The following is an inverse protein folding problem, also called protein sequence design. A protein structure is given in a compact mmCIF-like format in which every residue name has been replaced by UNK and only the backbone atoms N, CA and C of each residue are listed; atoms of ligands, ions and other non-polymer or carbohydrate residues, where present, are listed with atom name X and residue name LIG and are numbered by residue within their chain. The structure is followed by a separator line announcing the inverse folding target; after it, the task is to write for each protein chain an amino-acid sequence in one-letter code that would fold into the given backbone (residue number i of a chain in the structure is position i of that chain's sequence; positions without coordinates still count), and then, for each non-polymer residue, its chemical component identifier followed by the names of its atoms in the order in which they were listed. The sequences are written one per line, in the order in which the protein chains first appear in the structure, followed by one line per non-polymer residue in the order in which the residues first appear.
data_IF_568193150135
#
_entry.id   IF_568193150135
#
_cell.length_a   1.000
_cell.length_b   1.000
_cell.length_c   1.000
_cell.angle_alpha   90.00
_cell.angle_beta   90.00
_cell.angle_gamma   90.00
#
_symmetry.space_group_name_H-M   'P 1'
#
loop_
_entity.id
_entity.type
_entity.pdbx_description
1 polymer ?
#
# COMPACT_ATOMS: atom_id res chain seq x y z
N UNK A 1 10.25 11.80 -24.37
CA UNK A 1 10.49 11.49 -22.96
C UNK A 1 9.88 10.49 -22.70
N UNK A 2 10.33 9.48 -22.05
CA UNK A 2 10.38 8.15 -21.58
C UNK A 2 8.81 7.87 -20.10
N UNK A 3 7.18 8.10 -20.56
CA UNK A 3 6.76 8.49 -19.45
C UNK A 3 6.77 7.39 -18.41
N UNK A 4 7.17 6.25 -19.06
CA UNK A 4 7.15 4.88 -17.97
C UNK A 4 8.64 4.30 -17.60
N UNK A 5 9.33 5.61 -17.29
CA UNK A 5 11.18 5.25 -16.86
C UNK A 5 11.12 4.92 -15.38
N UNK A 6 11.31 3.92 -14.63
CA UNK A 6 11.02 3.05 -13.47
C UNK A 6 11.86 4.01 -13.04
N UNK A 7 11.36 4.59 -11.49
CA UNK A 7 12.12 5.22 -10.62
C UNK A 7 13.00 5.01 -9.70
N UNK A 8 14.03 5.46 -9.82
CA UNK A 8 15.08 5.16 -9.30
C UNK A 8 15.21 4.88 -7.64
N UNK A 9 16.27 4.18 -7.06
CA UNK A 9 16.09 4.07 -5.43
C UNK A 9 16.33 5.56 -4.85
N UNK A 10 16.91 6.77 -5.28
CA UNK A 10 16.83 8.22 -5.30
C UNK A 10 15.77 8.75 -4.94
N UNK A 11 14.81 8.30 -6.26
CA UNK A 11 13.61 9.33 -6.49
C UNK A 11 12.45 8.64 -5.40
N UNK A 12 13.24 7.46 -5.07
CA UNK A 12 11.87 6.73 -4.12
C UNK A 12 12.19 6.89 -2.47
N UNK A 13 13.62 7.63 -2.22
CA UNK A 13 13.44 8.07 -0.91
C UNK A 13 13.21 9.70 -1.09
N UNK A 14 12.80 10.50 -1.97
CA UNK A 14 12.76 11.69 -1.80
C UNK A 14 11.00 12.03 -2.29
N UNK A 15 10.47 11.25 -2.19
CA UNK A 15 8.77 10.98 -1.97
C UNK A 15 8.66 11.29 -1.16
N UNK A 16 6.89 12.13 -0.51
CA UNK A 16 6.56 12.37 0.44
C UNK A 16 5.97 11.01 1.24
N UNK A 17 6.50 11.01 2.20
CA UNK A 17 5.71 9.11 3.09
C UNK A 17 4.71 10.00 4.06
N UNK A 18 3.85 8.83 3.84
CA UNK A 18 2.79 8.97 4.59
C UNK A 18 2.64 8.39 6.33
N UNK A 19 2.50 8.33 7.03
CA UNK A 19 2.46 7.82 8.38
C UNK A 19 1.58 7.13 8.31
N UNK A 20 0.68 5.59 8.26
CA UNK A 20 -0.17 5.01 8.51
C UNK A 20 -0.45 4.23 9.47
N UNK A 21 -1.09 3.96 10.16
CA UNK A 21 -1.45 2.72 11.33
C UNK A 21 -2.13 1.78 10.24
N UNK A 22 -1.44 0.17 10.23
CA UNK A 22 -1.44 -0.99 9.52
C UNK A 22 -1.76 -2.03 10.53
N UNK A 23 -3.42 -2.23 10.36
CA UNK A 23 -3.54 -3.29 11.29
C UNK A 23 -3.66 -4.48 10.15
N UNK A 24 -2.54 -5.61 10.47
CA UNK A 24 -2.08 -6.95 10.41
C UNK A 24 -2.23 -7.97 11.23
N UNK A 25 -1.88 -9.68 10.95
CA UNK A 25 -1.99 -10.23 11.69
C UNK A 25 -0.47 -11.08 11.64
N UNK A 26 0.44 -11.31 12.85
CA UNK A 26 1.70 -11.53 13.10
C UNK A 26 1.70 -12.92 14.39
N UNK A 27 1.65 -14.16 13.45
CA UNK A 27 1.97 -15.26 15.06
C UNK A 27 -0.19 -15.59 15.12
N UNK A 28 -0.79 -15.12 14.19
CA UNK A 28 -1.95 -15.85 14.25
C UNK A 28 -2.91 -14.32 15.56
N UNK A 29 -1.97 -13.79 15.97
CA UNK A 29 -2.40 -12.33 16.51
C UNK A 29 -2.64 -11.02 15.57
N UNK A 30 -3.87 -10.21 15.89
CA UNK A 30 -4.27 -8.82 15.46
C UNK A 30 -3.23 -8.21 16.20
N UNK A 31 -2.34 -7.20 15.08
CA UNK A 31 -1.68 -6.14 15.94
C UNK A 31 -1.58 -5.09 15.07
N UNK A 32 -1.55 -3.37 15.77
CA UNK A 32 -1.34 -2.50 14.79
C UNK A 32 -0.60 -1.68 14.79
N UNK A 33 0.10 -1.97 13.46
CA UNK A 33 1.83 -1.01 13.55
C UNK A 33 1.68 0.62 12.75
N UNK A 34 2.72 0.97 13.28
CA UNK A 34 2.62 2.19 12.51
C UNK A 34 3.76 2.35 11.57
N UNK A 35 3.46 2.81 10.43
CA UNK A 35 4.82 2.39 9.36
C UNK A 35 4.49 3.58 8.19
N UNK A 36 5.81 3.89 7.91
CA UNK A 36 5.65 5.49 7.09
C UNK A 36 5.60 4.74 5.44
N UNK A 37 4.82 4.92 4.95
CA UNK A 37 4.56 4.17 4.00
C UNK A 37 4.21 5.51 2.58
N UNK A 38 5.44 4.59 1.27
CA UNK A 38 5.25 5.38 0.35
C UNK A 38 4.23 5.32 -0.33
N UNK A 39 3.95 6.65 -1.10
CA UNK A 39 2.62 6.96 -2.21
C UNK A 39 2.93 5.64 -3.16
N UNK A 40 1.79 5.33 -3.49
CA UNK A 40 2.03 4.47 -5.02
C UNK A 40 2.05 5.12 -5.95
N UNK A 41 3.52 5.24 -6.75
CA UNK A 41 4.07 5.82 -7.49
C UNK A 41 2.81 5.65 -8.88
N UNK A 42 2.12 6.62 -9.61
CA UNK A 42 1.29 6.49 -10.65
C UNK A 42 1.54 5.46 -11.53
N UNK A 43 2.68 5.36 -12.22
CA UNK A 43 3.28 4.32 -13.12
C UNK A 43 3.40 3.07 -12.51
N UNK A 44 3.51 2.68 -11.55
CA UNK A 44 3.80 1.28 -11.08
C UNK A 44 3.03 0.53 -10.79
N UNK A 45 1.19 1.00 -11.18
CA UNK A 45 0.28 0.31 -11.79
C UNK A 45 -0.75 -0.62 -10.60
N UNK A 46 0.04 -0.98 -9.80
CA UNK A 46 -0.54 -1.79 -8.75
C UNK A 46 -1.85 -1.58 -7.71
N UNK A 47 -1.86 0.00 -7.95
CA UNK A 47 -2.97 0.64 -7.03
C UNK A 47 -4.32 0.34 -7.11
N UNK A 48 -5.01 0.17 -8.69
CA UNK A 48 -6.75 -0.25 -8.79
C UNK A 48 -6.79 -1.59 -7.84
N UNK A 49 -5.36 -2.58 -8.33
CA UNK A 49 -5.66 -4.19 -8.18
C UNK A 49 -6.09 -4.25 -6.74
N UNK A 50 -4.86 -3.65 -5.67
CA UNK A 50 -4.80 -3.85 -4.33
C UNK A 50 -6.21 -3.02 -4.04
N UNK A 51 -6.57 -2.15 -4.33
CA UNK A 51 -7.81 -1.40 -3.91
C UNK A 51 -9.08 -2.38 -4.45
N UNK A 52 -9.02 -3.32 -4.90
CA UNK A 52 -10.15 -3.98 -5.74
C UNK A 52 -9.84 -5.15 -4.61
N UNK A 53 -8.87 -5.99 -4.36
CA UNK A 53 -9.03 -7.03 -3.60
C UNK A 53 -9.15 -6.51 -2.05
N UNK A 54 -8.57 -5.56 -1.69
CA UNK A 54 -8.96 -5.12 -0.18
C UNK A 54 -10.57 -4.96 -0.14
N UNK A 55 -11.17 -4.38 -0.87
CA UNK A 55 -12.28 -4.31 -0.13
C UNK A 55 -13.06 -5.70 -0.88
N UNK A 56 -13.04 -6.41 -1.76
CA UNK A 56 -13.48 -7.69 -1.55
C UNK A 56 -13.13 -8.35 -0.16
N UNK A 57 -12.57 -8.22 0.15
CA UNK A 57 -11.57 -8.78 1.56
C UNK A 57 -12.02 -8.19 3.12
N UNK A 58 -13.18 -6.71 2.51
CA UNK A 58 -13.59 -6.29 3.88
C UNK A 58 -15.38 -6.12 3.79
N UNK A 59 -15.55 -6.66 2.37
CA UNK A 59 -17.26 -6.99 2.22
C UNK A 59 -17.38 -8.32 2.59
N UNK A 60 -16.15 -9.25 2.92
CA UNK A 60 -16.08 -10.60 3.24
C UNK A 60 -16.26 -10.17 5.20
N UNK A 61 -15.41 -9.96 5.52
CA UNK A 61 -15.29 -9.68 6.73
C UNK A 61 -16.98 -9.08 7.57
N UNK A 62 -17.32 -8.11 6.71
CA UNK A 62 -18.93 -7.27 7.64
C UNK A 62 -20.03 -8.39 6.86
N UNK A 63 -19.90 -9.72 6.66
CA UNK A 63 -21.01 -10.87 7.00
C UNK A 63 -20.78 -11.48 7.95
N UNK A 64 -20.87 -11.31 9.29
CA UNK A 64 -20.96 -12.04 10.10
C UNK A 64 -21.04 -10.60 11.45
#
# INVERSE_FOLDING_TARGET
RDEMAPLTERDLLNLPRYRMAVRTEFDGQSRVLTADILPEVPNLGSARLVRRLSNARDAQATVT
#
